data_IF_719659878023
#
_entry.id   IF_719659878023
#
_cell.length_a   1.000
_cell.length_b   1.000
_cell.length_c   1.000
_cell.angle_alpha   90.00
_cell.angle_beta   90.00
_cell.angle_gamma   90.00
#
_symmetry.space_group_name_H-M   'P 1'
#
loop_
_entity.id
_entity.type
_entity.pdbx_description
1 polymer ?
#
# COMPACT_ATOMS: atom_id res chain seq x y z
N UNK A 1 22.19 -6.28 18.77
CA UNK A 1 21.32 -5.41 18.11
C UNK A 1 20.79 -4.41 18.12
N UNK A 2 20.16 -3.39 17.18
CA UNK A 2 19.90 -2.51 17.51
C UNK A 2 19.26 -2.04 17.76
N UNK A 3 18.20 -0.70 18.90
CA UNK A 3 16.83 -0.98 19.19
C UNK A 3 15.87 -0.64 18.18
N UNK A 4 16.23 -0.10 16.60
CA UNK A 4 15.26 -0.15 15.19
C UNK A 4 14.72 -1.46 14.98
N UNK A 5 15.76 -1.85 14.78
CA UNK A 5 15.88 -3.49 14.05
C UNK A 5 15.12 -4.23 15.30
N UNK A 6 15.23 -3.84 16.71
CA UNK A 6 14.40 -4.96 17.44
C UNK A 6 13.15 -4.61 17.17
N UNK A 7 12.81 -3.33 17.47
CA UNK A 7 11.35 -2.84 17.36
C UNK A 7 10.61 -3.40 16.08
N UNK A 8 11.15 -3.38 14.78
CA UNK A 8 10.47 -3.56 13.37
C UNK A 8 10.34 -5.40 13.57
N UNK A 9 11.84 -6.03 14.48
CA UNK A 9 11.29 -6.97 14.67
C UNK A 9 10.25 -7.71 15.42
N UNK A 10 9.68 -6.62 16.86
CA UNK A 10 8.58 -7.53 17.40
C UNK A 10 7.66 -7.29 16.86
N UNK A 11 7.29 -6.04 15.31
CA UNK A 11 6.25 -5.43 15.07
C UNK A 11 6.13 -6.43 14.29
N UNK A 12 6.64 -6.90 13.13
CA UNK A 12 6.81 -8.30 12.23
C UNK A 12 6.08 -9.09 12.94
N UNK A 13 6.69 -9.75 13.73
CA UNK A 13 6.32 -10.83 14.66
C UNK A 13 4.51 -10.63 15.11
N UNK A 14 4.56 -9.60 15.77
CA UNK A 14 2.80 -9.28 15.92
C UNK A 14 1.81 -9.33 15.12
N UNK A 15 2.25 -8.88 13.63
CA UNK A 15 1.20 -8.49 12.65
C UNK A 15 1.12 -9.94 12.15
N UNK A 16 2.15 -11.15 12.19
CA UNK A 16 2.51 -12.00 11.81
C UNK A 16 1.36 -12.95 12.78
N UNK A 17 1.01 -12.82 13.91
CA UNK A 17 0.23 -13.45 14.89
C UNK A 17 -1.50 -13.02 15.21
N UNK A 18 -0.98 -11.75 14.50
CA UNK A 18 -2.36 -11.09 14.20
C UNK A 18 -2.91 -11.55 12.99
N UNK A 19 -2.38 -11.59 12.01
CA UNK A 19 -2.86 -12.54 10.54
C UNK A 19 -3.13 -13.93 10.22
N UNK A 20 -2.60 -14.50 11.67
CA UNK A 20 -2.86 -16.19 11.65
C UNK A 20 -3.79 -16.21 13.33
N UNK A 21 -4.20 -14.84 13.71
CA UNK A 21 -5.10 -14.96 14.79
C UNK A 21 -4.74 -15.70 15.81
N UNK A 22 -3.54 -16.15 16.46
CA UNK A 22 -2.72 -16.47 17.15
C UNK A 22 -1.98 -15.90 18.62
N UNK A 23 -2.50 -14.06 18.25
CA UNK A 23 -1.91 -13.37 19.59
C UNK A 23 -2.41 -13.49 20.18
N UNK A 24 -3.53 -13.71 20.97
CA UNK A 24 -4.05 -14.47 22.34
C UNK A 24 -3.87 -16.00 22.82
N UNK A 25 -3.21 -17.03 22.27
CA UNK A 25 -2.92 -18.09 22.04
C UNK A 25 -1.53 -18.32 22.72
N UNK A 26 -1.86 -18.79 23.70
CA UNK A 26 -0.15 -18.83 24.21
C UNK A 26 0.88 -19.51 23.88
N UNK A 27 0.55 -20.72 23.86
CA UNK A 27 1.45 -21.94 23.05
C UNK A 27 1.59 -21.71 21.38
N UNK A 28 0.72 -21.36 20.57
CA UNK A 28 0.94 -20.89 19.31
C UNK A 28 1.91 -19.74 19.56
N UNK A 29 1.44 -18.82 20.48
CA UNK A 29 1.65 -17.64 20.08
C UNK A 29 3.18 -17.91 20.56
N UNK A 30 4.20 -18.41 21.46
CA UNK A 30 5.37 -18.81 21.77
C UNK A 30 6.18 -19.64 20.67
N UNK A 31 5.60 -20.60 20.12
CA UNK A 31 6.22 -21.42 19.15
C UNK A 31 6.42 -20.69 17.63
N UNK A 32 4.95 -20.11 17.21
CA UNK A 32 5.83 -19.19 15.92
C UNK A 32 6.47 -18.01 16.20
N UNK A 33 6.80 -17.33 17.47
CA UNK A 33 7.84 -16.41 17.84
C UNK A 33 8.92 -17.14 17.68
N UNK A 34 9.33 -18.53 17.87
CA UNK A 34 10.60 -19.50 18.29
C UNK A 34 10.62 -19.49 16.99
N UNK A 35 9.84 -20.31 15.88
CA UNK A 35 10.08 -20.50 14.57
C UNK A 35 10.56 -19.92 13.45
N UNK A 36 9.40 -18.19 13.58
CA UNK A 36 9.71 -16.85 12.72
C UNK A 36 10.73 -16.05 12.53
N UNK A 37 11.52 -16.07 14.32
CA UNK A 37 12.40 -15.30 15.11
C UNK A 37 13.54 -15.23 13.97
N UNK A 38 13.86 -16.24 12.78
CA UNK A 38 15.68 -15.92 12.20
C UNK A 38 14.67 -14.86 10.47
N UNK A 39 13.99 -15.03 10.48
CA UNK A 39 13.53 -14.78 9.07
C UNK A 39 12.68 -13.48 9.43
N UNK A 40 12.09 -13.28 10.41
CA UNK A 40 11.17 -11.83 11.14
C UNK A 40 12.91 -10.84 11.12
N UNK A 41 13.80 -11.43 11.89
CA UNK A 41 14.87 -10.37 12.07
C UNK A 41 15.28 -10.01 10.77
N UNK A 42 15.76 -11.06 9.63
CA UNK A 42 16.41 -11.29 8.28
C UNK A 42 15.41 -9.86 7.43
N UNK A 43 14.05 -10.01 7.98
CA UNK A 43 13.16 -8.51 7.31
C UNK A 43 13.01 -7.77 8.47
N UNK A 44 13.31 -7.48 9.14
CA UNK A 44 13.34 -6.31 10.25
C UNK A 44 15.06 -5.46 9.74
N UNK A 45 16.34 -6.35 9.62
CA UNK A 45 17.49 -5.84 9.18
C UNK A 45 17.20 -4.83 7.55
N UNK A 46 16.72 -6.18 6.93
CA UNK A 46 16.19 -5.48 5.04
C UNK A 46 15.51 -3.77 5.26
N UNK A 47 14.34 -3.95 6.44
CA UNK A 47 13.65 -2.83 6.53
C UNK A 47 14.85 -1.73 7.26
N UNK A 48 15.66 -2.03 8.01
CA UNK A 48 16.74 -1.12 8.95
C UNK A 48 17.40 -0.07 7.76
N UNK A 49 18.16 -1.07 6.77
CA UNK A 49 18.70 -0.70 5.48
C UNK A 49 17.88 -0.26 4.62
N UNK A 50 16.37 -0.53 4.37
CA UNK A 50 15.59 0.48 3.25
C UNK A 50 15.66 1.70 4.45
N UNK A 51 15.35 1.99 5.57
CA UNK A 51 15.30 3.50 6.07
C UNK A 51 16.51 4.58 6.52
N UNK A 52 17.98 3.30 6.55
CA UNK A 52 18.41 4.25 5.67
C UNK A 52 18.93 4.81 4.31
N UNK A 53 18.61 3.89 3.81
CA UNK A 53 19.09 4.25 2.32
C UNK A 53 17.54 5.31 1.89
N UNK A 54 16.76 5.42 2.38
CA UNK A 54 15.50 6.70 2.49
C UNK A 54 16.45 7.91 3.23
N UNK A 55 17.27 7.95 4.07
CA UNK A 55 18.06 9.14 4.64
C UNK A 55 18.97 9.79 3.78
N UNK A 56 19.67 8.33 3.04
CA UNK A 56 20.18 8.77 2.00
C UNK A 56 20.14 9.35 0.77
N UNK A 57 19.10 8.72 0.25
CA UNK A 57 18.73 8.98 -1.44
C UNK A 57 17.48 9.60 -1.43
N UNK A 58 16.83 9.18 -0.34
CA UNK A 58 15.27 9.52 -0.72
C UNK A 58 14.43 8.59 -0.90
N UNK A 59 13.04 8.74 -0.55
CA UNK A 59 12.20 7.26 0.04
C UNK A 59 12.01 6.56 -1.80
N UNK A 60 11.97 7.66 -3.08
CA UNK A 60 11.44 6.66 -4.45
C UNK A 60 12.78 6.08 -4.59
N UNK A 61 14.23 6.29 -4.32
CA UNK A 61 15.23 5.60 -4.40
C UNK A 61 15.41 4.53 -3.90
N UNK A 62 14.97 4.13 -2.59
CA UNK A 62 15.00 3.02 -1.73
C UNK A 62 14.12 2.60 -1.94
N UNK A 63 13.17 2.79 -2.04
CA UNK A 63 11.99 1.95 -2.74
C UNK A 63 11.82 1.37 -4.12
N UNK A 64 13.09 1.59 -4.78
CA UNK A 64 13.15 1.34 -5.96
C UNK A 64 14.44 0.05 -6.25
N UNK A 65 15.18 0.43 -5.04
CA UNK A 65 16.50 -0.65 -4.78
C UNK A 65 15.49 -2.17 -3.68
N UNK A 66 14.82 -1.50 -2.68
CA UNK A 66 14.36 -2.84 -2.10
C UNK A 66 13.21 -3.57 -2.80
N UNK A 67 12.15 -2.74 -4.09
CA UNK A 67 11.83 -3.39 -4.75
C UNK A 67 12.10 -4.29 -5.76
N UNK A 68 13.32 -4.02 -6.00
CA UNK A 68 13.43 -5.06 -7.07
C UNK A 68 14.54 -6.41 -6.32
N UNK A 69 14.18 -6.68 -4.91
CA UNK A 69 14.14 -8.12 -4.81
C UNK A 69 13.64 -8.53 -4.74
N UNK A 70 11.72 -7.88 -5.06
CA UNK A 70 11.03 -8.60 -4.31
C UNK A 70 10.27 -8.75 -5.79
N UNK A 71 10.44 -8.39 -6.83
CA UNK A 71 9.85 -7.77 -8.55
C UNK A 71 10.79 -8.11 -9.56
N UNK A 72 10.48 -8.77 -10.33
CA UNK A 72 11.23 -9.33 -11.99
C UNK A 72 11.01 -7.82 -12.69
N UNK A 73 9.97 -6.90 -12.58
CA UNK A 73 9.84 -6.00 -13.82
C UNK A 73 8.46 -5.43 -13.08
N UNK A 74 8.92 -4.02 -13.27
CA UNK A 74 7.62 -3.04 -13.19
C UNK A 74 7.28 -2.46 -14.66
N UNK A 75 6.05 -2.44 -15.29
CA UNK A 75 5.30 -1.74 -15.98
C UNK A 75 4.97 -0.02 -16.06
N UNK A 76 4.91 0.54 -15.75
CA UNK A 76 4.21 1.71 -15.93
C UNK A 76 3.68 1.92 -16.90
N UNK A 77 2.65 2.81 -17.12
CA UNK A 77 1.51 3.17 -18.11
C UNK A 77 1.09 4.03 -17.95
N UNK A 78 0.61 5.09 -18.94
CA UNK A 78 0.13 6.56 -18.33
C UNK A 78 0.85 7.62 -16.99
N UNK A 79 2.08 7.30 -17.11
CA UNK A 79 2.64 8.12 -16.38
C UNK A 79 2.34 9.86 -16.53
N UNK A 80 2.11 10.01 -17.17
CA UNK A 80 1.69 11.64 -18.09
C UNK A 80 1.17 11.97 -17.49
N UNK A 81 0.20 11.00 -17.28
CA UNK A 81 -1.25 12.06 -16.64
C UNK A 81 -0.88 12.51 -14.88
N UNK A 82 0.43 11.75 -14.08
CA UNK A 82 0.58 13.03 -13.05
C UNK A 82 0.78 14.17 -13.33
N UNK A 83 0.30 15.19 -12.74
CA UNK A 83 0.73 16.46 -13.14
C UNK A 83 1.94 16.64 -12.03
N UNK A 84 3.17 17.26 -12.89
CA UNK A 84 4.52 17.25 -12.37
C UNK A 84 4.69 18.06 -11.08
N UNK A 85 3.85 19.10 -11.31
CA UNK A 85 3.59 20.14 -10.15
C UNK A 85 1.98 20.70 -9.88
N UNK A 86 1.64 21.16 -8.88
CA UNK A 86 0.76 21.59 -8.40
C UNK A 86 -0.27 20.68 -7.36
N UNK A 87 -1.39 20.96 -6.74
CA UNK A 87 -1.90 19.74 -5.72
C UNK A 87 -2.60 18.51 -6.63
N UNK A 88 -2.21 17.61 -6.30
CA UNK A 88 -2.87 15.94 -7.02
C UNK A 88 -2.52 14.82 -5.91
N UNK A 89 -4.13 14.51 -5.43
CA UNK A 89 -4.64 13.63 -4.80
C UNK A 89 -4.90 12.82 -5.90
N UNK A 90 -3.69 11.20 -5.66
CA UNK A 90 -3.26 10.15 -6.22
C UNK A 90 -4.59 8.92 -5.24
N UNK A 91 -5.02 8.06 -6.24
CA UNK A 91 -5.96 7.62 -6.16
C UNK A 91 -5.66 5.22 -6.12
N UNK A 92 -5.01 4.91 -5.06
CA UNK A 92 -4.80 3.60 -5.60
C UNK A 92 -5.33 2.47 -5.42
N UNK A 93 -5.78 1.23 -5.58
CA UNK A 93 -6.28 -0.08 -4.94
C UNK A 93 -5.01 -0.13 -4.09
N UNK A 94 -5.12 -1.19 -2.96
CA UNK A 94 -4.28 -1.77 -1.97
C UNK A 94 -4.09 -3.49 -2.09
N UNK A 95 -3.49 -3.82 -3.07
CA UNK A 95 -3.59 -5.40 -3.82
C UNK A 95 -2.22 -6.17 -2.75
N UNK A 96 -1.48 -5.51 -1.83
CA UNK A 96 -0.87 -5.99 -0.56
C UNK A 96 0.57 -5.16 -0.85
N UNK A 97 1.69 -5.53 -0.20
CA UNK A 97 2.51 -4.60 0.57
C UNK A 97 3.78 -4.46 -0.67
N UNK A 98 3.82 -4.97 -1.33
CA UNK A 98 4.88 -4.40 -2.73
C UNK A 98 4.18 -3.48 -3.55
N UNK A 99 2.78 -3.18 -3.67
CA UNK A 99 1.62 -1.85 -4.20
C UNK A 99 2.44 -0.28 -4.02
N UNK A 100 2.84 -0.60 -2.63
CA UNK A 100 2.88 0.91 -2.09
C UNK A 100 4.95 0.97 -2.36
N UNK A 101 5.69 0.31 -2.55
CA UNK A 101 6.95 0.21 -3.14
C UNK A 101 6.98 0.47 -4.60
N UNK A 102 5.67 -0.06 -5.09
CA UNK A 102 5.77 0.65 -6.47
C UNK A 102 5.39 1.84 -7.10
N UNK A 103 4.55 2.01 -6.19
CA UNK A 103 4.16 3.92 -6.50
C UNK A 103 5.17 4.49 -5.78
N UNK A 104 5.47 4.29 -4.48
CA UNK A 104 6.74 5.46 -4.65
C UNK A 104 8.11 5.64 -5.22
N UNK A 105 8.17 4.57 -5.95
CA UNK A 105 9.14 4.50 -6.55
C UNK A 105 8.84 5.16 -8.26
N UNK A 106 7.65 4.79 -8.59
CA UNK A 106 7.27 5.08 -10.01
C UNK A 106 6.59 6.34 -10.48
N UNK A 107 6.04 7.15 -8.92
CA UNK A 107 5.60 8.63 -8.98
C UNK A 107 6.68 9.18 -8.72
N UNK A 108 6.42 10.22 -10.14
CA UNK A 108 7.65 11.66 -10.49
C UNK A 108 7.64 12.70 -9.43
N UNK A 109 7.20 12.82 -8.47
CA UNK A 109 6.94 13.53 -7.59
C UNK A 109 7.83 13.45 -6.61
N UNK A 110 8.67 14.63 -5.90
CA UNK A 110 9.49 14.56 -4.86
C UNK A 110 8.57 14.62 -3.68
N UNK A 111 7.64 15.28 -3.47
CA UNK A 111 6.69 16.09 -2.82
C UNK A 111 6.05 15.15 -2.21
N UNK A 112 5.83 13.53 -2.74
CA UNK A 112 4.65 12.82 -2.45
C UNK A 112 4.85 12.48 -1.00
N UNK A 113 3.40 12.82 -0.32
CA UNK A 113 3.18 11.99 0.75
C UNK A 113 2.04 10.90 0.55
N UNK A 114 2.03 9.97 1.46
CA UNK A 114 1.10 8.46 1.43
C UNK A 114 0.34 8.26 2.57
N UNK A 115 -1.50 8.47 2.76
CA UNK A 115 -2.12 8.71 3.75
C UNK A 115 -1.86 6.99 4.07
N UNK A 116 -1.46 6.91 5.45
CA UNK A 116 -1.58 5.35 5.85
C UNK A 116 -2.26 5.54 7.30
N UNK A 117 -2.94 4.47 7.41
CA UNK A 117 -3.23 4.24 8.98
C UNK A 117 -1.93 3.77 9.97
N UNK A 118 -1.78 4.25 11.07
CA UNK A 118 -1.02 4.34 12.19
C UNK A 118 -0.60 3.06 12.22
N UNK A 119 0.66 2.06 12.01
CA UNK A 119 0.91 1.10 12.51
C UNK A 119 2.32 1.15 13.08
N UNK A 120 2.84 0.42 14.36
CA UNK A 120 3.78 0.33 14.90
C UNK A 120 5.79 0.00 14.06
N UNK A 121 4.98 -0.91 12.81
CA UNK A 121 5.92 -0.63 11.90
C UNK A 121 6.13 0.29 11.10
N UNK A 122 5.64 1.14 10.33
CA UNK A 122 5.71 2.38 9.67
C UNK A 122 6.20 3.62 10.68
N UNK A 123 6.21 3.54 12.16
CA UNK A 123 6.74 4.49 13.55
C UNK A 123 8.19 3.80 13.37
N UNK A 124 8.66 2.74 13.23
CA UNK A 124 9.82 2.42 13.45
C UNK A 124 11.10 2.71 12.14
N UNK A 125 10.30 3.55 11.07
CA UNK A 125 11.04 3.32 10.06
C UNK A 125 11.60 5.15 10.27
N UNK A 126 12.23 5.47 11.01
CA UNK A 126 12.40 6.96 11.42
C UNK A 126 12.47 7.84 9.46
N UNK A 127 13.32 7.64 8.61
CA UNK A 127 13.90 8.56 7.74
C UNK A 127 12.14 8.50 6.54
N UNK A 128 11.87 6.60 6.52
CA UNK A 128 10.62 6.64 5.56
C UNK A 128 9.54 7.36 6.29
N UNK A 129 8.98 7.34 7.54
CA UNK A 129 7.86 7.73 7.99
C UNK A 129 7.56 9.76 7.49
N UNK A 130 8.58 9.94 7.08
CA UNK A 130 8.94 11.00 6.68
C UNK A 130 7.65 11.91 5.59
N UNK A 131 7.61 10.81 4.76
CA UNK A 131 7.17 10.19 3.56
C UNK A 131 5.64 9.75 3.85
N UNK A 132 4.95 9.66 5.44
CA UNK A 132 4.03 9.21 5.40
C UNK A 132 2.78 10.32 6.07
N UNK A 133 1.66 10.56 6.65
CA UNK A 133 0.93 10.64 7.41
C UNK A 133 -0.15 9.90 8.18
N UNK A 134 0.31 9.27 9.35
CA UNK A 134 0.02 8.53 10.13
C UNK A 134 -1.75 8.65 10.08
N UNK A 135 -2.78 7.98 9.77
CA UNK A 135 -3.80 7.85 10.83
C UNK A 135 -4.05 6.99 11.92
N UNK A 136 -4.00 7.79 13.13
CA UNK A 136 -4.00 7.69 13.89
C UNK A 136 -5.14 6.87 14.50
N UNK A 137 -5.63 5.94 15.50
CA UNK A 137 -6.75 5.43 16.24
C UNK A 137 -7.27 6.26 16.55
N UNK A 138 -8.73 7.01 17.11
CA UNK A 138 -9.22 8.40 17.62
C UNK A 138 -9.32 9.77 17.05
N UNK A 139 -10.94 10.12 17.15
CA UNK A 139 -10.99 11.08 16.58
C UNK A 139 -10.48 12.40 16.21
N UNK A 140 -9.75 12.65 17.29
CA UNK A 140 -9.14 13.99 17.90
C UNK A 140 -7.18 14.21 16.73
N UNK A 141 -6.48 13.04 16.94
CA UNK A 141 -5.31 12.86 16.20
C UNK A 141 -5.86 12.45 14.76
N UNK A 142 -6.78 12.07 14.44
CA UNK A 142 -6.88 12.23 12.71
C UNK A 142 -7.51 12.99 12.37
N UNK A 143 -8.23 13.73 12.88
CA UNK A 143 -8.55 15.63 12.65
C UNK A 143 -7.12 15.94 12.43
N UNK A 144 -5.85 15.98 12.74
CA UNK A 144 -4.37 16.94 12.54
C UNK A 144 -3.85 15.91 11.58
N UNK A 145 -4.13 14.46 11.57
CA UNK A 145 -2.84 13.62 10.30
C UNK A 145 -4.30 14.49 8.97
N UNK A 146 -5.65 14.48 8.83
CA UNK A 146 -6.48 14.96 8.11
C UNK A 146 -6.07 16.48 7.56
N UNK A 147 -5.86 17.25 8.61
CA UNK A 147 -5.15 18.83 8.57
C UNK A 147 -4.01 18.82 8.17
N UNK A 148 -3.41 18.07 8.42
CA UNK A 148 -1.84 18.07 7.88
C UNK A 148 -1.92 17.44 6.19
N UNK A 149 -2.74 16.72 5.61
CA UNK A 149 -2.81 16.10 4.45
C UNK A 149 -3.15 17.29 3.32
N UNK A 150 -4.56 17.65 3.93
CA UNK A 150 -5.16 19.21 3.83
C UNK A 150 -3.75 20.46 3.47
N UNK A 151 -3.40 20.83 4.28
CA UNK A 151 -2.39 21.65 4.01
C UNK A 151 -0.90 21.26 3.19
N UNK A 152 -0.93 20.03 2.80
CA UNK A 152 -0.13 19.65 2.17
C UNK A 152 -0.18 20.00 0.45
N UNK A 153 -1.80 19.20 0.13
CA UNK A 153 -2.35 19.69 -0.71
C UNK A 153 -2.32 21.07 -1.40
N UNK A 154 -2.64 21.77 -0.43
CA UNK A 154 -3.43 23.44 -0.48
C UNK A 154 -1.77 24.26 -1.23
N UNK A 155 -0.41 23.88 -0.38
CA UNK A 155 0.80 24.18 -1.15
C UNK A 155 1.10 23.45 -2.28
N UNK A 156 0.36 22.63 -3.06
CA UNK A 156 1.12 22.20 -4.23
C UNK A 156 1.08 20.80 -4.17
N UNK A 157 1.01 20.41 -2.86
CA UNK A 157 1.86 18.65 -2.97
C UNK A 157 0.64 17.38 -3.55
N UNK A 158 1.73 16.34 -3.82
CA UNK A 158 1.00 15.61 -4.33
C UNK A 158 0.26 14.92 -2.65
N UNK A 159 -0.58 13.94 -2.36
CA UNK A 159 -1.06 12.83 -2.02
C UNK A 159 -1.61 11.38 -2.15
N UNK A 160 -1.05 10.47 -2.02
CA UNK A 160 -1.18 9.32 -2.04
C UNK A 160 -2.14 8.38 -1.37
N UNK A 161 -3.45 8.23 -1.72
CA UNK A 161 -4.24 7.31 -0.65
C UNK A 161 -4.76 6.20 -1.39
N UNK A 162 -5.50 5.21 -0.89
CA UNK A 162 -5.82 3.62 -0.77
C UNK A 162 -7.30 3.92 0.15
N UNK A 163 -8.56 4.42 -0.95
CA UNK A 163 -9.72 4.65 -0.62
C UNK A 163 -10.29 3.67 0.03
N UNK A 164 -10.31 2.46 -0.20
CA UNK A 164 -10.51 1.09 0.38
C UNK A 164 -10.25 1.03 2.08
N UNK A 165 -9.33 1.69 2.18
CA UNK A 165 -8.34 1.65 3.85
C UNK A 165 -7.65 0.34 4.06
N UNK A 166 -7.88 -0.58 2.98
CA UNK A 166 -7.81 -2.20 3.48
C UNK A 166 -7.04 -2.84 2.22
N UNK A 167 -6.54 -4.12 2.69
CA UNK A 167 -5.86 -4.97 1.49
C UNK A 167 -7.00 -5.23 0.38
N UNK A 168 -7.15 -5.07 -0.89
CA UNK A 168 -7.90 -5.33 -1.69
C UNK A 168 -7.58 -6.73 -3.03
N UNK A 169 -8.54 -7.21 -3.48
CA UNK A 169 -7.87 -8.34 -4.56
C UNK A 169 -6.95 -7.57 -5.45
N UNK A 170 -5.79 -8.76 -6.01
CA UNK A 170 -5.07 -8.55 -7.02
C UNK A 170 -5.59 -8.77 -8.22
N UNK A 171 -5.84 -7.65 -9.28
CA UNK A 171 -6.67 -8.09 -10.52
C UNK A 171 -5.93 -8.70 -11.32
N UNK A 172 -4.63 -8.90 -11.04
CA UNK A 172 -3.87 -9.87 -12.28
C UNK A 172 -4.30 -11.62 -11.86
N UNK A 173 -4.69 -11.72 -10.14
CA UNK A 173 -4.02 -12.93 -9.68
C UNK A 173 -5.81 -13.35 -9.00
N UNK A 174 -6.38 -12.79 -8.45
CA UNK A 174 -7.76 -12.73 -7.94
C UNK A 174 -9.14 -12.19 -8.73
N UNK A 175 -9.81 -13.08 -8.54
CA UNK A 175 -11.35 -12.40 -8.87
C UNK A 175 -12.13 -11.51 -7.74
N UNK A 176 -12.86 -10.36 -7.85
CA UNK A 176 -13.24 -9.08 -7.16
C UNK A 176 -12.80 -8.24 -7.45
N UNK A 177 -11.91 -7.85 -8.14
CA UNK A 177 -11.18 -6.23 -7.89
C UNK A 177 -12.39 -4.98 -8.06
N UNK A 178 -13.30 -5.49 -9.12
CA UNK A 178 -14.50 -4.56 -9.62
C UNK A 178 -15.23 -4.54 -8.26
N UNK A 179 -15.91 -5.44 -7.76
CA UNK A 179 -16.66 -5.91 -6.19
C UNK A 179 -15.77 -4.65 -4.67
N UNK A 180 -14.58 -4.96 -5.31
CA UNK A 180 -13.64 -4.14 -4.15
C UNK A 180 -14.07 -2.65 -4.11
N UNK A 181 -14.09 -2.00 -4.85
CA UNK A 181 -14.41 -0.89 -4.97
C UNK A 181 -15.64 -0.22 -4.54
N UNK A 182 -16.27 -0.82 -3.99
CA UNK A 182 -17.66 -0.79 -3.67
C UNK A 182 -17.23 -0.10 -2.17
N UNK A 183 -15.87 -0.73 -1.70
CA UNK A 183 -15.51 -0.34 -0.20
C UNK A 183 -14.79 1.06 -0.72
N UNK A 184 -14.14 1.35 -1.47
CA UNK A 184 -13.64 2.66 -1.71
C UNK A 184 -14.52 4.24 -1.16
N UNK A 185 -14.45 4.19 0.20
CA UNK A 185 -14.91 5.48 0.79
C UNK A 185 -14.69 6.92 0.31
N UNK A 186 -15.82 7.87 0.37
CA UNK A 186 -15.74 8.84 -0.15
C UNK A 186 -14.70 10.33 0.54
N UNK A 187 -13.59 9.81 1.36
CA UNK A 187 -12.34 10.57 1.62
C UNK A 187 -12.29 11.18 0.69
N UNK A 188 -11.94 10.98 -0.81
CA UNK A 188 -11.13 11.61 -1.99
C UNK A 188 -12.11 12.75 -2.24
N UNK A 189 -13.67 12.67 -2.38
CA UNK A 189 -13.52 13.82 -2.12
C UNK A 189 -14.39 14.54 -0.87
N UNK A 190 -13.80 14.01 0.39
CA UNK A 190 -13.75 14.98 1.37
C UNK A 190 -12.36 16.08 1.14
N UNK A 191 -11.40 15.16 0.64
CA UNK A 191 -9.90 15.95 0.70
C UNK A 191 -10.39 17.03 -0.41
N UNK A 192 -11.40 16.70 -1.74
CA UNK A 192 -11.27 17.70 -2.67
C UNK A 192 -12.19 18.95 -2.44
N UNK A 193 -13.45 18.89 -1.55
CA UNK A 193 -14.17 20.04 -0.54
C UNK A 193 -12.97 20.85 -0.26
N UNK A 194 -11.80 20.54 0.65
CA UNK A 194 -10.85 21.09 1.28
C UNK A 194 -9.86 21.62 0.78
N UNK A 195 -10.01 20.91 -0.84
CA UNK A 195 -8.62 21.22 -1.34
C UNK A 195 -8.92 21.84 -2.85
N UNK A 196 -10.05 22.35 -3.36
CA UNK A 196 -10.63 21.96 -4.47
C UNK A 196 -9.79 22.29 -5.80
N UNK A 197 -8.56 23.04 -5.64
CA UNK A 197 -7.71 23.28 -6.88
C UNK A 197 -7.19 21.84 -7.18
N UNK A 198 -7.14 20.28 -6.42
CA UNK A 198 -6.74 19.39 -6.64
C UNK A 198 -6.66 18.63 -8.03
N UNK A 199 -5.63 17.83 -8.58
CA UNK A 199 -6.19 16.83 -9.75
C UNK A 199 -6.56 15.63 -9.10
N UNK A 200 -7.22 15.07 -9.49
CA UNK A 200 -7.24 13.77 -8.61
C UNK A 200 -6.70 12.60 -10.18
N UNK A 201 -6.22 11.45 -9.70
CA UNK A 201 -5.26 10.49 -10.65
C UNK A 201 -5.73 9.22 -10.29
N UNK A 202 -7.05 8.77 -10.59
CA UNK A 202 -6.93 7.00 -10.30
C UNK A 202 -5.74 6.43 -10.95
N UNK A 203 -5.22 5.13 -10.14
CA UNK A 203 -4.38 3.86 -10.62
C UNK A 203 -4.87 2.61 -9.92
N UNK A 204 -4.10 2.29 -11.13
CA UNK A 204 -4.56 0.84 -10.57
C UNK A 204 -3.09 -0.03 -10.61
N UNK A 205 -2.86 -0.93 -9.51
CA UNK A 205 -1.57 -1.82 -9.11
C UNK A 205 -2.00 -3.19 -9.26
N UNK A 206 -1.57 -3.63 -10.63
CA UNK A 206 -1.54 -5.14 -10.18
C UNK A 206 -0.85 -5.97 -10.43
N UNK A 207 -0.44 -7.43 -10.10
CA UNK A 207 0.78 -8.40 -10.14
C UNK A 207 1.55 -8.38 -8.93
N UNK A 208 0.82 -7.89 -7.93
CA UNK A 208 2.03 -7.63 -6.50
C UNK A 208 1.87 -9.44 -5.73
N UNK A 209 0.88 -9.72 -6.39
CA UNK A 209 0.70 -11.17 -5.09
C UNK A 209 1.11 -12.17 -6.56
N UNK A 210 1.75 -13.39 -5.84
CA UNK A 210 2.69 -14.39 -6.49
C UNK A 210 1.07 -15.53 -6.24
N UNK A 211 0.78 -15.88 -7.54
CA UNK A 211 -0.45 -16.87 -7.78
C UNK A 211 0.11 -18.45 -6.61
N UNK A 212 1.21 -18.51 -6.65
CA UNK A 212 1.59 -19.55 -5.94
C UNK A 212 1.38 -19.63 -4.26
N UNK A 213 1.49 -18.63 -4.03
CA UNK A 213 1.78 -18.28 -2.50
C UNK A 213 -0.09 -17.99 -2.49
N UNK A 214 -0.99 -18.16 -3.15
CA UNK A 214 -2.57 -17.91 -2.70
C UNK A 214 -2.81 -19.42 -2.92
N UNK A 215 -2.81 -19.82 -3.72
CA UNK A 215 -2.55 -21.75 -4.19
C UNK A 215 -1.89 -22.34 -2.84
N UNK A 216 -1.13 -21.79 -1.95
CA UNK A 216 -0.48 -22.54 -0.86
C UNK A 216 -1.77 -23.44 -0.16
N UNK A 217 -1.45 -24.23 0.31
CA UNK A 217 -1.80 -25.66 1.24
C UNK A 217 -2.28 -24.72 2.60
N UNK A 218 -1.03 -24.06 2.75
CA UNK A 218 -1.11 -23.59 4.01
C UNK A 218 -1.64 -22.15 4.62
N UNK A 219 -2.06 -21.65 3.37
CA UNK A 219 -3.20 -20.79 3.29
C UNK A 219 -4.50 -20.84 3.48
N UNK A 220 -4.47 -21.73 2.47
CA UNK A 220 -6.18 -22.33 2.18
C UNK A 220 -6.98 -23.06 3.54
N UNK A 221 -5.81 -23.63 4.28
CA UNK A 221 -6.23 -23.96 5.68
C UNK A 221 -5.73 -23.13 6.93
N UNK A 222 -5.29 -22.25 6.89
CA UNK A 222 -5.45 -21.44 7.98
C UNK A 222 -6.25 -20.25 7.86
N UNK A 223 -6.93 -19.79 6.47
CA UNK A 223 -8.33 -18.64 5.95
C UNK A 223 -9.33 -19.22 7.25
N UNK A 224 -9.40 -17.99 8.14
CA UNK A 224 -10.91 -18.36 8.47
C UNK A 224 -11.91 -17.07 7.94
N UNK A 225 -11.48 -16.27 7.09
CA UNK A 225 -12.54 -15.78 5.93
C UNK A 225 -12.08 -15.61 4.95
N UNK A 226 -12.55 -15.40 3.73
CA UNK A 226 -12.25 -14.88 2.76
C UNK A 226 -11.36 -13.42 2.29
N UNK A 227 -11.19 -13.33 3.38
CA UNK A 227 -10.73 -11.80 3.65
C UNK A 227 -8.96 -11.81 3.65
N UNK A 228 -8.68 -13.35 4.76
CA UNK A 228 -7.60 -13.53 5.33
C UNK A 228 -6.43 -14.25 4.18
N UNK A 229 -6.96 -14.60 2.97
CA UNK A 229 -5.88 -15.40 1.92
C UNK A 229 -5.17 -14.46 1.44
N UNK A 230 -6.14 -13.40 1.04
CA UNK A 230 -4.76 -12.42 0.59
C UNK A 230 -3.60 -11.55 1.85
N UNK A 231 -3.66 -11.94 2.69
CA UNK A 231 -3.04 -11.07 3.91
C UNK A 231 -2.01 -12.95 4.71
N UNK A 232 -2.67 -13.84 4.30
CA UNK A 232 -1.60 -15.08 5.13
C UNK A 232 -0.65 -15.39 3.51
N UNK A 233 -1.33 -14.74 2.77
CA UNK A 233 -0.49 -15.23 1.04
C UNK A 233 0.66 -14.17 1.29
N UNK A 234 0.69 -12.61 0.88
CA UNK A 234 1.10 -11.81 0.79
C UNK A 234 2.43 -12.33 1.98
N UNK A 235 2.21 -12.35 3.66
CA UNK A 235 3.10 -12.67 4.22
C UNK A 235 3.56 -13.77 4.02
N UNK A 236 3.05 -15.13 3.04
CA UNK A 236 3.72 -16.23 2.91
C UNK A 236 4.59 -15.83 2.03
N UNK A 237 4.40 -15.01 0.75
CA UNK A 237 5.32 -14.40 -0.09
C UNK A 237 6.61 -13.61 0.56
N UNK A 238 6.35 -13.06 1.95
CA UNK A 238 7.85 -12.39 2.48
C UNK A 238 8.71 -13.33 2.83
N UNK A 239 7.67 -14.23 3.86
CA UNK A 239 8.52 -15.45 4.24
C UNK A 239 9.67 -16.04 3.36
N UNK A 240 8.67 -16.30 2.18
CA UNK A 240 9.54 -17.04 1.15
C UNK A 240 11.12 -16.35 0.42
N UNK A 241 10.47 -14.90 0.29
CA UNK A 241 11.39 -14.18 -0.18
C UNK A 241 12.33 -13.33 0.67
N UNK A 242 12.17 -13.63 1.92
CA UNK A 242 13.52 -13.54 3.02
C UNK A 242 14.31 -14.71 3.13
N UNK A 243 13.98 -15.74 2.48
CA UNK A 243 14.49 -16.92 2.98
C UNK A 243 15.15 -17.73 1.60
N UNK A 244 14.52 -16.93 0.19
CA UNK A 244 15.33 -17.26 -0.70
C UNK A 244 14.82 -15.76 -1.88
N UNK A 245 15.48 -15.30 -2.23
CA UNK A 245 15.47 -13.69 -2.37
C UNK A 245 15.14 -13.81 -4.23
N UNK A 246 15.41 -14.49 -4.72
CA UNK A 246 14.75 -14.96 -5.74
C UNK A 246 13.92 -15.38 -6.83
N UNK A 247 13.41 -16.20 -5.32
CA UNK A 247 12.09 -17.33 -5.94
C UNK A 247 10.57 -16.07 -5.81
N UNK A 248 9.61 -16.22 -6.31
CA UNK A 248 8.54 -15.64 -6.61
C UNK A 248 8.78 -14.45 -6.45
N UNK A 249 9.95 -14.07 -7.38
CA UNK A 249 9.54 -12.42 -7.84
C UNK A 249 8.61 -12.07 -8.93
N UNK A 250 6.99 -11.25 -8.67
CA UNK A 250 6.41 -10.95 -9.79
C UNK A 250 6.73 -9.68 -11.04
N UNK A 251 5.48 -9.79 -11.75
CA UNK A 251 5.70 -9.13 -12.90
C UNK A 251 5.07 -7.86 -12.18
N UNK A 252 4.66 -6.70 -11.56
CA UNK A 252 3.72 -5.65 -11.48
C UNK A 252 3.54 -4.54 -12.35
N UNK A 253 2.40 -4.49 -12.88
CA UNK A 253 1.87 -3.20 -13.46
C UNK A 253 1.47 -2.14 -12.55
N UNK A 254 1.53 -0.81 -13.13
CA UNK A 254 1.19 0.42 -12.25
C UNK A 254 0.57 0.65 -13.71
N UNK A 255 -0.47 1.25 -13.70
CA UNK A 255 -1.29 1.92 -14.43
C UNK A 255 -2.26 3.14 -14.47
N UNK A 256 -1.51 4.16 -14.23
CA UNK A 256 -1.98 5.81 -14.37
C UNK A 256 -3.30 6.02 -15.30
N UNK A 257 -4.39 6.18 -14.88
CA UNK A 257 -5.35 6.53 -15.53
C UNK A 257 -5.76 8.11 -15.63
N UNK A 258 -6.18 9.04 -16.56
CA UNK A 258 -6.59 10.08 -17.06
C UNK A 258 -7.25 10.86 -15.56
N UNK A 259 -5.80 12.16 -15.83
CA UNK A 259 -6.13 12.83 -14.90
C UNK A 259 -7.78 13.71 -14.64
N UNK A 260 -8.53 13.55 -13.66
CA UNK A 260 -9.68 14.45 -13.60
C UNK A 260 -9.75 15.87 -12.25
N UNK A 261 -9.77 16.81 -12.64
CA UNK A 261 -9.94 17.78 -12.15
C UNK A 261 -10.74 17.73 -11.11
N UNK A 262 -10.33 18.32 -9.81
CA UNK A 262 -11.26 18.19 -8.74
C UNK A 262 -12.48 19.29 -8.89
N UNK A 263 -12.99 20.45 -9.39
CA UNK A 263 -13.63 21.13 -9.93
C UNK A 263 -14.90 19.98 -10.13
N UNK A 264 -14.52 19.31 -11.72
CA UNK A 264 -15.18 18.66 -12.53
C UNK A 264 -16.20 17.83 -11.71
N UNK A 265 -15.26 17.11 -11.06
CA UNK A 265 -15.77 16.16 -9.86
C UNK A 265 -16.88 16.65 -8.66
N UNK A 266 -16.39 17.98 -7.86
CA UNK A 266 -17.30 18.51 -7.10
C UNK A 266 -19.13 19.18 -8.19
N UNK A 267 -18.61 19.19 -9.00
CA UNK A 267 -20.01 19.53 -9.83
C UNK A 267 -20.64 18.50 -9.98
N UNK A 268 -19.79 17.03 -9.98
CA UNK A 268 -21.07 16.29 -9.87
C UNK A 268 -21.90 16.04 -8.58
N UNK A 269 -21.66 16.61 -7.32
CA UNK A 269 -22.66 16.60 -6.15
C UNK A 269 -22.24 15.08 -5.53
N UNK A 270 -22.84 14.59 -5.19
CA UNK A 270 -23.31 13.04 -4.30
C UNK A 270 -22.61 11.96 -5.52
N UNK A 271 -22.94 12.48 -6.70
CA UNK A 271 -22.08 11.56 -7.52
C UNK A 271 -20.46 11.11 -7.97
N UNK A 272 -20.01 11.91 -7.01
CA UNK A 272 -18.50 12.14 -7.91
C UNK A 272 -17.69 11.00 -7.39
N UNK A 273 -17.95 9.86 -6.37
CA UNK A 273 -17.30 9.03 -5.92
C UNK A 273 -17.34 8.26 -6.94
N UNK A 274 -19.01 8.10 -7.81
CA UNK A 274 -19.22 6.75 -8.59
C UNK A 274 -18.62 6.85 -10.21
N UNK A 275 -18.11 8.72 -10.22
CA UNK A 275 -17.28 8.46 -11.27
C UNK A 275 -16.04 7.79 -11.09
N UNK A 276 -15.17 7.96 -10.01
CA UNK A 276 -14.34 7.45 -9.94
C UNK A 276 -13.90 6.53 -9.99
N UNK A 277 -15.06 5.62 -9.28
CA UNK A 277 -15.06 4.07 -9.24
C UNK A 277 -15.62 3.68 -10.92
N UNK A 278 -16.29 4.07 -11.32
CA UNK A 278 -16.82 3.96 -12.76
C UNK A 278 -15.16 3.73 -13.67
N UNK A 279 -14.84 4.86 -13.60
CA UNK A 279 -13.38 4.75 -14.08
C UNK A 279 -12.03 3.84 -14.06
N UNK A 280 -11.88 3.54 -12.78
CA UNK A 280 -11.06 2.52 -12.58
C UNK A 280 -12.01 1.26 -12.52
N UNK A 281 -13.25 1.35 -12.58
CA UNK A 281 -14.09 -0.39 -12.99
C UNK A 281 -14.40 -0.56 -14.32
N UNK A 282 -14.67 0.57 -15.15
CA UNK A 282 -14.60 0.68 -16.59
C UNK A 282 -12.99 -0.17 -16.84
N UNK A 283 -11.68 0.00 -16.42
CA UNK A 283 -10.26 0.14 -16.63
C UNK A 283 -10.09 -1.58 -16.59
N UNK A 284 -10.66 -2.04 -15.34
CA UNK A 284 -10.70 -3.48 -14.43
C UNK A 284 -11.00 -4.28 -15.08
N UNK A 285 -12.96 -4.17 -15.80
CA UNK A 285 -13.04 -4.87 -16.90
C UNK A 285 -12.36 -4.88 -18.09
N UNK A 286 -12.12 -3.84 -18.83
CA UNK A 286 -11.04 -4.04 -20.01
C UNK A 286 -9.70 -4.72 -20.11
N UNK A 287 -9.42 -5.14 -19.16
CA UNK A 287 -8.36 -5.90 -18.69
C UNK A 287 -8.25 -7.22 -18.72
N UNK A 288 -9.55 -7.48 -17.69
CA UNK A 288 -9.75 -8.89 -17.15
C UNK A 288 -10.30 -9.42 -18.64
N UNK A 289 -10.83 -8.96 -19.79
CA UNK A 289 -10.56 -9.63 -21.19
C UNK A 289 -9.61 -10.26 -21.70
N UNK A 290 -8.83 -9.27 -22.16
CA UNK A 290 -7.72 -9.41 -22.40
C UNK A 290 -6.50 -10.57 -22.08
#
# INVERSE_FOLDING_TARGET
>A
MDPRTRALLEANLDDMLAALGWRNVPILSRATRRLARQTALRFAQEMTAFDEEVDRAGIASAARTLLASFVRDVRVRGAQHIPPRGPCLLLSNHPGMTDTLVLLSSIPRRDLLVLAGERPFLGALRAASRSFILLPDGRERRVAAVRRAVTHLRSGGALLTFPAGEIEPDPAVLPGAVEALDRWSNSSIAFLRLAPGCVVVPMVVSGVLEPRAQKSPIVLLLRRKATDRERLAAMLQVLVHTRSPSRWRTRVCLDVLPAVPGRDLLARGNGANAVLIQAVAGFLRSHERA
#
